data_IF_236041451029
#
_entry.id   IF_236041451029
#
_cell.length_a   1.000
_cell.length_b   1.000
_cell.length_c   1.000
_cell.angle_alpha   90.00
_cell.angle_beta   90.00
_cell.angle_gamma   90.00
#
_symmetry.space_group_name_H-M   'P 1'
#
loop_
_entity.id
_entity.type
_entity.pdbx_description
1 polymer ?
#
# COMPACT_ATOMS: atom_id res chain seq x y z
N UNK A 1 -14.75 4.17 -17.36
CA UNK A 1 -13.96 4.47 -17.38
C UNK A 1 -13.75 4.16 -16.87
N UNK A 2 -13.64 4.12 -16.49
CA UNK A 2 -13.35 3.98 -16.03
C UNK A 2 -12.69 3.70 -15.58
N UNK A 3 -12.33 3.62 -15.41
CA UNK A 3 -11.71 2.78 -15.05
C UNK A 3 -11.66 2.70 -14.15
N UNK A 4 -11.50 1.86 -14.15
CA UNK A 4 -11.95 1.02 -12.46
C UNK A 4 -10.61 1.17 -11.50
N UNK A 5 -9.73 1.13 -11.91
CA UNK A 5 -8.49 1.31 -11.07
C UNK A 5 -8.36 2.45 -10.28
N UNK A 6 -9.09 3.72 -10.82
CA UNK A 6 -8.68 5.02 -10.74
C UNK A 6 -9.06 5.50 -9.38
N UNK A 7 -9.63 4.66 -8.10
CA UNK A 7 -9.89 4.75 -6.77
C UNK A 7 -9.17 3.60 -6.00
N UNK A 8 -8.44 2.65 -6.54
CA UNK A 8 -8.18 1.76 -5.59
C UNK A 8 -6.74 2.42 -4.96
N UNK A 9 -6.30 2.27 -3.95
CA UNK A 9 -4.83 2.22 -3.03
C UNK A 9 -4.78 1.15 -2.63
N UNK A 10 -3.60 -0.22 -3.15
CA UNK A 10 -2.94 -1.02 -2.80
C UNK A 10 -1.62 -1.49 -1.59
N UNK A 11 -2.40 -1.71 -0.67
CA UNK A 11 -0.88 -2.05 0.56
C UNK A 11 -0.36 -3.43 0.31
N UNK A 12 0.53 -3.56 0.06
CA UNK A 12 1.24 -5.01 0.35
C UNK A 12 2.44 -4.80 1.81
N UNK A 13 1.84 -5.92 2.03
CA UNK A 13 1.69 -6.17 4.01
C UNK A 13 2.52 -7.61 4.51
N UNK A 14 3.18 -8.04 5.38
CA UNK A 14 2.76 -8.97 5.77
C UNK A 14 2.60 -9.35 7.02
N UNK A 15 2.48 -10.25 7.81
CA UNK A 15 2.11 -10.79 9.24
C UNK A 15 4.25 -10.18 9.73
N UNK A 16 3.73 -9.82 11.51
CA UNK A 16 4.90 -9.66 11.95
C UNK A 16 5.17 -8.25 11.43
N UNK A 17 4.98 -7.34 10.95
CA UNK A 17 5.68 -5.94 10.10
C UNK A 17 5.15 -4.71 11.17
N UNK A 18 6.16 -4.35 11.75
CA UNK A 18 4.91 -3.15 12.86
C UNK A 18 4.79 -1.78 11.61
N UNK A 19 5.59 -1.35 10.78
CA UNK A 19 5.04 -0.32 10.05
C UNK A 19 3.92 -0.73 9.31
N UNK A 20 4.13 -1.77 9.06
CA UNK A 20 2.63 -2.37 8.28
C UNK A 20 1.34 -2.36 9.05
N UNK A 21 1.48 -2.69 10.44
CA UNK A 21 0.48 -2.88 11.28
C UNK A 21 0.46 -1.00 11.55
N UNK A 22 1.11 -0.24 12.17
CA UNK A 22 1.20 1.22 12.18
C UNK A 22 0.11 1.93 10.81
N UNK A 23 0.86 1.22 9.72
CA UNK A 23 0.08 2.23 8.68
C UNK A 23 -1.46 1.76 8.28
N UNK A 24 -1.41 0.60 8.51
CA UNK A 24 -3.03 -0.07 8.13
C UNK A 24 -3.67 0.36 9.54
N UNK A 25 -3.14 0.53 10.40
CA UNK A 25 -4.15 1.18 11.61
C UNK A 25 -4.42 2.46 11.44
N UNK A 26 -3.59 3.49 11.16
CA UNK A 26 -3.51 4.98 10.98
C UNK A 26 -4.70 4.91 9.24
N UNK A 27 -4.55 3.91 8.15
CA UNK A 27 -5.60 4.41 7.55
C UNK A 27 -7.00 4.24 7.73
N UNK A 28 -7.04 3.13 8.41
CA UNK A 28 -8.40 2.49 9.13
C UNK A 28 -8.90 3.54 9.83
N UNK A 29 -8.03 4.50 10.80
CA UNK A 29 -8.73 5.54 11.75
C UNK A 29 -9.12 6.78 10.52
N UNK A 30 -8.46 6.76 9.58
CA UNK A 30 -8.77 7.90 8.37
C UNK A 30 -10.03 7.76 7.77
N UNK A 31 -10.49 6.63 7.76
CA UNK A 31 -11.69 5.94 7.23
C UNK A 31 -10.94 5.67 5.60
N UNK A 32 -9.97 5.61 5.21
CA UNK A 32 -9.73 5.14 3.86
C UNK A 32 -9.36 3.89 3.81
N UNK A 33 -9.94 3.44 2.41
CA UNK A 33 -10.09 2.05 2.12
C UNK A 33 -9.07 1.98 0.85
N UNK A 34 -8.67 0.12 1.61
CA UNK A 34 -7.29 0.19 0.95
C UNK A 34 -7.76 -1.38 0.20
N UNK A 35 -6.99 -1.99 -0.61
CA UNK A 35 -6.61 -3.28 -1.02
C UNK A 35 -5.48 -3.71 -0.42
N UNK A 36 -5.49 -4.97 0.50
CA UNK A 36 -5.12 -5.40 1.37
C UNK A 36 -3.89 -6.71 0.44
N UNK A 37 -2.45 -6.84 0.36
CA UNK A 37 -2.13 -7.85 -0.17
C UNK A 37 -1.32 -8.08 0.36
N UNK A 38 -1.24 -9.73 1.35
CA UNK A 38 -0.39 -10.49 2.01
C UNK A 38 0.87 -11.28 1.32
N UNK A 39 2.36 -10.47 1.30
CA UNK A 39 3.14 -11.41 0.41
C UNK A 39 3.48 -12.77 0.91
N UNK A 40 3.39 -12.57 2.25
CA UNK A 40 3.56 -14.32 2.85
C UNK A 40 2.54 -15.03 1.83
N UNK A 41 1.21 -14.88 2.02
CA UNK A 41 -0.14 -15.76 0.96
C UNK A 41 0.29 -15.82 -0.23
N UNK A 42 0.83 -14.65 -0.88
CA UNK A 42 0.75 -14.58 -2.38
C UNK A 42 2.09 -14.04 -3.04
N UNK A 43 2.66 -15.34 -3.83
CA UNK A 43 3.76 -15.11 -4.23
C UNK A 43 3.87 -14.08 -5.26
N UNK A 44 2.83 -13.37 -6.03
CA UNK A 44 2.82 -12.77 -7.12
C UNK A 44 2.71 -11.16 -6.53
N UNK A 45 2.06 -11.13 -5.49
CA UNK A 45 2.26 -10.01 -4.61
C UNK A 45 4.07 -9.49 -4.03
N UNK A 46 4.55 -10.80 -3.41
CA UNK A 46 5.83 -10.61 -3.21
C UNK A 46 6.78 -10.48 -4.57
N UNK A 47 6.24 -10.56 -5.55
CA UNK A 47 7.51 -10.98 -6.78
C UNK A 47 7.41 -9.47 -7.28
N UNK A 48 6.32 -8.58 -7.06
CA UNK A 48 5.90 -7.43 -7.36
C UNK A 48 6.55 -6.88 -6.36
N UNK A 49 6.56 -6.94 -5.11
CA UNK A 49 7.09 -5.61 -4.01
C UNK A 49 8.95 -6.21 -3.98
N UNK A 50 9.49 -7.26 -4.84
CA UNK A 50 10.91 -7.26 -5.58
C UNK A 50 11.13 -6.61 -6.51
N UNK A 51 10.18 -6.30 -7.34
CA UNK A 51 10.53 -5.85 -8.77
C UNK A 51 10.41 -4.00 -8.18
N UNK A 52 9.84 -3.70 -7.63
CA UNK A 52 9.84 -2.30 -6.94
C UNK A 52 10.55 -1.40 -6.06
N UNK A 53 11.60 -2.46 -5.28
CA UNK A 53 12.56 -2.85 -4.66
C UNK A 53 14.29 -3.25 -4.26
N UNK A 54 14.25 -3.14 -5.81
CA UNK A 54 15.47 -4.05 -5.74
C UNK A 54 16.28 -5.14 -5.60
N UNK A 55 14.77 -6.28 -5.55
CA UNK A 55 15.07 -7.48 -5.19
C UNK A 55 14.39 -8.10 -3.97
N UNK A 56 14.45 -6.88 -3.24
CA UNK A 56 13.83 -6.93 -1.47
C UNK A 56 12.25 -6.46 -1.31
N UNK A 57 11.93 -7.58 -0.40
CA UNK A 57 10.52 -7.84 -0.26
C UNK A 57 10.52 -6.69 1.51
N UNK A 58 10.59 -5.85 0.89
CA UNK A 58 10.39 -4.69 1.43
C UNK A 58 8.78 -3.79 1.80
N UNK A 59 8.32 -3.93 3.24
CA UNK A 59 7.01 -3.86 3.13
C UNK A 59 7.00 -2.62 4.62
N UNK A 60 6.14 -1.87 4.26
CA UNK A 60 4.69 -1.61 3.45
C UNK A 60 5.27 -1.31 2.15
N UNK A 61 4.70 -1.47 1.12
CA UNK A 61 4.64 -1.01 -0.43
C UNK A 61 3.19 -0.71 -0.19
N UNK A 62 2.87 0.44 -0.98
CA UNK A 62 1.90 0.95 -1.13
C UNK A 62 1.72 1.65 -2.60
N UNK A 63 0.25 1.23 -3.57
CA UNK A 63 0.46 1.51 -4.89
C UNK A 63 -0.75 2.58 -5.07
N UNK A 64 -0.47 3.53 -5.38
CA UNK A 64 -1.31 4.77 -5.68
C UNK A 64 -2.55 4.18 -6.75
N UNK A 65 -3.81 5.04 -6.31
CA UNK A 65 -4.82 5.01 -8.01
C UNK A 65 -3.85 5.02 -8.63
N UNK A 66 -3.24 5.86 -9.23
CA UNK A 66 -2.48 6.50 -10.43
C UNK A 66 -1.54 5.23 -10.33
N UNK A 67 -1.11 4.30 -9.91
CA UNK A 67 -0.28 3.19 -10.41
C UNK A 67 1.13 3.25 -9.44
N UNK A 68 1.29 4.61 -8.99
CA UNK A 68 2.84 4.30 -8.45
C UNK A 68 2.90 3.89 -7.51
N UNK A 69 4.36 3.31 -6.83
CA UNK A 69 4.80 2.25 -6.02
C UNK A 69 5.44 3.69 -5.23
N UNK A 70 5.37 3.43 -3.98
CA UNK A 70 6.37 4.06 -2.41
C UNK A 70 5.67 3.15 -1.74
N UNK A 71 7.22 3.27 -0.96
CA UNK A 71 8.14 2.21 -0.01
C UNK A 71 7.87 2.91 1.39
N UNK A 72 6.95 1.93 1.90
CA UNK A 72 6.92 2.75 3.73
C UNK A 72 6.74 4.33 3.70
N UNK A 73 5.53 4.76 3.33
CA UNK A 73 5.75 6.55 3.26
C UNK A 73 4.63 6.05 4.69
N UNK A 74 5.45 7.95 4.82
CA UNK A 74 4.77 8.29 6.32
C UNK A 74 3.55 8.23 6.30
N UNK A 75 2.61 7.46 7.59
CA UNK A 75 1.25 7.66 7.06
C UNK A 75 0.34 8.69 7.10
N UNK A 76 0.52 9.80 8.69
CA UNK A 76 0.05 10.92 7.84
C UNK A 76 0.42 11.43 6.34
N UNK A 77 1.47 11.71 5.75
CA UNK A 77 1.93 12.02 4.70
C UNK A 77 1.20 11.22 3.45
N UNK A 78 0.53 9.84 3.56
CA UNK A 78 0.14 9.44 2.26
C UNK A 78 -1.82 9.11 2.64
N UNK A 79 -2.06 9.50 3.96
CA UNK A 79 -3.15 10.27 3.99
C UNK A 79 -3.68 11.31 3.47
N UNK A 80 -3.15 12.32 3.63
CA UNK A 80 -3.66 13.66 3.12
C UNK A 80 -2.96 13.39 1.73
N UNK A 81 -2.27 13.24 1.23
CA UNK A 81 -1.85 12.94 -0.83
C UNK A 81 -3.84 11.77 -0.93
N UNK A 82 -3.92 11.11 -0.15
CA UNK A 82 -5.19 9.76 -0.53
C UNK A 82 -6.02 11.08 -0.37
N UNK A 83 -6.48 11.97 0.73
CA UNK A 83 -7.65 12.79 0.83
C UNK A 83 -7.61 13.85 0.41
N UNK A 84 -6.58 14.52 -0.19
CA UNK A 84 -6.57 16.24 -0.61
C UNK A 84 -7.16 16.01 -2.20
N UNK A 85 -7.22 15.35 -3.25
CA UNK A 85 -8.53 14.93 -4.26
C UNK A 85 -10.19 14.74 -3.75
N UNK A 86 -10.11 14.71 -2.87
CA UNK A 86 -11.39 14.49 -2.63
C UNK A 86 -12.32 15.89 -2.84
#
# INVERSE_FOLDING_TARGET
MTDGNTGTTVVYWRKMCGFCARLLGELEQAGVDVELRDIWEDPEAAAFVRSVNDGAETVPTVVLPAGRAITNPPPDALIAHLTAGS
#
